data_IF_964796801753
#
_entry.id   IF_964796801753
#
_cell.length_a   1.000
_cell.length_b   1.000
_cell.length_c   1.000
_cell.angle_alpha   90.00
_cell.angle_beta   90.00
_cell.angle_gamma   90.00
#
_symmetry.space_group_name_H-M   'P 1'
#
loop_
_entity.id
_entity.type
_entity.pdbx_description
1 polymer ?
#
# COMPACT_ATOMS: atom_id res chain seq x y z
N UNK A 1 -15.98 21.88 7.31
CA UNK A 1 -15.67 21.16 5.91
C UNK A 1 -14.41 20.38 6.41
N UNK A 2 -14.42 19.14 6.77
CA UNK A 2 -13.36 18.40 6.80
C UNK A 2 -12.56 17.81 5.55
N UNK A 3 -13.60 17.87 4.25
CA UNK A 3 -13.39 17.01 3.10
C UNK A 3 -12.07 17.60 2.10
N UNK A 4 -12.19 19.13 2.74
CA UNK A 4 -10.87 19.91 1.44
C UNK A 4 -9.38 19.75 1.41
N UNK A 5 -9.14 18.41 2.51
CA UNK A 5 -7.55 18.25 2.86
C UNK A 5 -7.52 17.23 1.71
N UNK A 6 -8.40 15.92 1.50
CA UNK A 6 -7.90 15.27 1.15
C UNK A 6 -7.65 15.65 -0.31
N UNK A 7 -8.07 16.40 -1.16
CA UNK A 7 -7.10 17.03 -2.58
C UNK A 7 -5.90 17.44 -2.71
N UNK A 8 -4.89 17.28 -1.37
CA UNK A 8 -3.42 17.72 -1.15
C UNK A 8 -2.44 16.61 -0.62
N UNK A 9 -3.57 15.50 -0.55
CA UNK A 9 -2.44 14.46 0.57
C UNK A 9 -1.97 13.66 -0.60
N UNK A 10 -0.87 13.38 -0.57
CA UNK A 10 -0.17 11.94 -1.59
C UNK A 10 -0.89 10.80 -1.62
N UNK A 11 -0.97 10.31 -2.73
CA UNK A 11 -1.93 9.20 -2.70
C UNK A 11 -1.30 8.11 -1.24
N UNK A 12 -0.08 7.74 -1.44
CA UNK A 12 0.14 6.91 -0.68
C UNK A 12 0.62 7.07 0.53
N UNK A 13 0.63 8.19 0.96
CA UNK A 13 0.32 8.39 2.66
C UNK A 13 -1.24 8.55 2.83
N UNK A 14 -2.03 8.91 1.62
CA UNK A 14 -2.92 8.40 2.49
C UNK A 14 -3.88 6.99 2.24
N UNK A 15 -3.22 6.46 1.69
CA UNK A 15 -3.58 4.70 0.86
C UNK A 15 -2.86 4.44 2.82
N UNK A 16 -1.28 4.69 3.21
CA UNK A 16 -0.75 3.82 4.14
C UNK A 16 -1.50 4.43 5.66
N UNK A 17 -2.15 5.75 5.53
CA UNK A 17 -3.03 6.28 6.51
C UNK A 17 -4.76 4.96 6.86
N UNK A 18 -5.16 5.26 5.51
CA UNK A 18 -6.11 4.22 5.67
C UNK A 18 -5.84 2.96 6.39
N UNK A 19 -4.66 2.48 5.75
CA UNK A 19 -4.14 1.18 6.70
C UNK A 19 -4.24 0.97 7.43
N UNK A 20 -3.47 2.04 7.97
CA UNK A 20 -3.35 2.05 10.05
C UNK A 20 -4.48 2.59 10.48
N UNK A 21 -5.13 2.93 9.90
CA UNK A 21 -6.36 3.29 11.14
C UNK A 21 -7.53 2.03 10.62
N UNK A 22 -7.67 1.33 9.62
CA UNK A 22 -8.57 -0.03 9.84
C UNK A 22 -7.60 -1.02 10.50
N UNK A 23 -6.25 -1.04 10.32
CA UNK A 23 -5.66 -2.07 11.58
C UNK A 23 -5.80 -1.29 12.80
N UNK A 24 -5.91 -0.50 13.24
CA UNK A 24 -5.69 0.14 14.74
C UNK A 24 -7.31 -0.50 15.06
N UNK A 25 -8.57 0.13 14.36
CA UNK A 25 -9.96 -0.17 14.74
C UNK A 25 -9.89 -1.32 14.95
N UNK A 26 -9.95 -2.24 13.80
CA UNK A 26 -9.50 -3.99 14.30
C UNK A 26 -11.67 -4.40 14.10
N UNK A 27 -12.18 -3.90 12.88
CA UNK A 27 -13.80 -3.54 13.19
C UNK A 27 -14.08 -5.29 13.19
N UNK A 28 -13.70 -6.22 12.51
CA UNK A 28 -14.37 -7.98 12.39
C UNK A 28 -13.25 -8.48 13.61
N UNK A 29 -14.11 -9.67 14.00
CA UNK A 29 -13.82 -10.86 14.57
C UNK A 29 -12.06 -11.35 13.73
N UNK A 30 -12.18 -11.77 12.81
CA UNK A 30 -11.30 -12.12 11.56
C UNK A 30 -11.17 -11.34 10.18
N UNK A 31 -9.76 -11.47 9.40
CA UNK A 31 -10.41 -10.74 8.27
C UNK A 31 -9.57 -9.49 8.35
N UNK A 32 -9.05 -9.27 9.36
CA UNK A 32 -8.83 -7.04 9.37
C UNK A 32 -7.65 -7.12 8.53
N UNK A 33 -6.76 -7.80 8.54
CA UNK A 33 -5.60 -7.65 7.33
C UNK A 33 -5.92 -8.01 5.97
N UNK A 34 -6.70 -8.97 5.84
CA UNK A 34 -7.20 -9.00 4.53
C UNK A 34 -7.68 -8.21 3.67
N UNK A 35 -9.07 -7.65 4.42
CA UNK A 35 -10.02 -6.54 4.41
C UNK A 35 -9.22 -4.92 4.15
N UNK A 36 -8.56 -4.59 5.02
CA UNK A 36 -7.66 -3.53 4.84
C UNK A 36 -6.74 -3.87 3.56
N UNK A 37 -6.12 -4.63 3.09
CA UNK A 37 -5.09 -5.25 1.83
C UNK A 37 -6.31 -4.46 1.01
N UNK A 38 -7.52 -5.83 0.58
CA UNK A 38 -8.52 -5.11 -0.54
C UNK A 38 -9.16 -3.66 -0.46
N UNK A 39 -9.31 -2.98 0.42
CA UNK A 39 -9.59 -1.74 0.86
C UNK A 39 -8.29 -0.37 0.40
N UNK A 40 -7.20 -0.82 0.52
CA UNK A 40 -6.14 0.10 0.17
C UNK A 40 -5.38 -0.25 -1.48
N UNK A 41 -6.21 -1.49 -1.56
CA UNK A 41 -5.69 -1.76 -3.03
C UNK A 41 -6.92 -1.37 -4.16
N UNK A 42 -7.75 -1.35 -3.71
CA UNK A 42 -9.23 -0.38 -4.07
C UNK A 42 -8.84 1.41 -4.29
N UNK A 43 -8.03 1.53 -3.36
CA UNK A 43 -7.98 2.89 -2.79
C UNK A 43 -6.94 3.25 -4.53
N UNK A 44 -5.78 2.60 -4.42
CA UNK A 44 -4.50 2.61 -5.20
C UNK A 44 -5.06 2.09 -6.39
N UNK A 45 -5.77 1.94 -7.14
CA UNK A 45 -6.48 1.50 -8.32
C UNK A 45 -7.50 2.36 -8.66
N UNK A 46 -7.81 3.07 -8.12
CA UNK A 46 -8.64 4.39 -8.36
C UNK A 46 -8.02 5.80 -8.37
N UNK A 47 -6.41 5.42 -8.16
CA UNK A 47 -5.89 6.63 -8.37
C UNK A 47 -4.65 5.96 -9.80
N UNK A 48 -5.04 5.46 -10.00
CA UNK A 48 -4.17 5.41 -11.48
C UNK A 48 -3.42 4.09 -10.75
N UNK A 49 -2.87 3.76 -9.75
CA UNK A 49 -1.53 2.84 -8.91
C UNK A 49 -2.35 1.31 -9.27
N UNK A 50 -1.22 0.62 -9.31
CA UNK A 50 -1.03 -0.94 -8.71
C UNK A 50 -1.66 -1.38 -7.72
N UNK A 51 -2.31 -2.35 -7.38
CA UNK A 51 -2.91 -2.95 -5.99
C UNK A 51 -1.56 -2.88 -5.32
N UNK A 52 -2.42 -3.20 -4.08
CA UNK A 52 -0.95 -3.72 -2.82
C UNK A 52 -0.60 -4.76 -3.43
N UNK A 53 0.46 -5.54 -3.72
CA UNK A 53 1.07 -6.61 -3.53
C UNK A 53 1.74 -7.19 -2.95
N UNK A 54 1.55 -7.64 -1.75
CA UNK A 54 2.34 -8.61 -0.73
C UNK A 54 2.90 -10.01 -1.10
N UNK A 55 3.89 -9.97 -1.80
CA UNK A 55 4.60 -11.30 -1.77
C UNK A 55 5.22 -12.54 -0.73
N UNK A 56 5.43 -13.48 -1.12
CA UNK A 56 5.71 -14.74 0.27
C UNK A 56 7.26 -14.27 0.87
N UNK A 57 8.13 -13.75 -0.55
CA UNK A 57 9.47 -13.27 0.06
C UNK A 57 9.95 -11.80 0.37
N UNK A 58 8.43 -10.99 0.31
CA UNK A 58 8.40 -9.58 0.79
C UNK A 58 7.31 -9.37 2.21
N UNK A 59 6.99 -10.36 2.64
CA UNK A 59 5.84 -10.92 3.70
C UNK A 59 6.83 -9.77 4.92
N UNK A 60 7.94 -9.98 4.89
CA UNK A 60 8.64 -9.45 6.55
C UNK A 60 8.49 -7.95 6.48
N UNK A 61 9.11 -7.29 5.56
CA UNK A 61 9.19 -5.63 5.56
C UNK A 61 8.01 -5.30 5.12
N UNK A 62 6.60 -6.37 4.37
CA UNK A 62 5.49 -5.65 5.08
C UNK A 62 5.16 -5.67 6.30
N UNK A 63 5.36 -6.82 7.18
CA UNK A 63 5.02 -6.60 8.39
C UNK A 63 5.61 -5.74 8.99
N UNK A 64 6.82 -5.36 8.89
CA UNK A 64 7.81 -3.91 9.28
C UNK A 64 7.65 -2.73 9.17
N UNK A 65 6.99 -2.94 8.47
CA UNK A 65 6.42 -1.47 7.46
C UNK A 65 5.01 -0.94 8.29
N UNK A 66 4.15 -2.05 8.35
CA UNK A 66 2.58 -2.10 9.22
C UNK A 66 3.24 -1.72 10.63
N UNK A 67 4.31 -2.11 11.70
CA UNK A 67 4.28 -2.39 12.81
C UNK A 67 4.73 -0.74 12.95
N UNK A 68 5.76 -0.49 12.64
CA UNK A 68 6.11 1.31 12.44
C UNK A 68 4.94 2.45 12.33
N UNK A 69 4.20 1.63 11.41
CA UNK A 69 3.11 2.40 10.95
C UNK A 69 1.82 2.90 12.67
N UNK A 70 1.85 1.39 12.76
CA UNK A 70 0.75 0.90 13.83
C UNK A 70 0.98 1.46 15.39
N UNK A 71 2.58 0.91 15.54
CA UNK A 71 2.79 1.04 16.77
C UNK A 71 3.98 2.21 17.45
N UNK A 72 4.69 2.49 16.03
CA UNK A 72 5.35 3.82 16.64
C UNK A 72 4.65 4.92 15.55
N UNK A 73 3.32 5.45 15.06
CA UNK A 73 2.64 6.49 14.80
C UNK A 73 4.12 6.72 13.24
N UNK A 74 4.83 6.11 12.81
CA UNK A 74 5.44 6.04 11.88
C UNK A 74 4.85 5.61 10.78
N UNK A 75 4.21 6.71 9.41
CA UNK A 75 4.12 5.90 8.34
C UNK A 75 4.86 6.07 7.15
N UNK A 76 5.92 6.70 7.52
CA UNK A 76 7.14 7.04 6.68
C UNK A 76 7.52 5.31 6.17
N UNK A 77 7.98 4.26 6.63
CA UNK A 77 8.00 2.78 5.93
C UNK A 77 6.94 2.51 5.50
N UNK A 78 6.01 2.66 6.05
CA UNK A 78 5.07 1.81 4.87
C UNK A 78 4.75 2.75 3.90
N UNK A 79 4.75 4.28 3.33
CA UNK A 79 4.74 4.88 2.70
C UNK A 79 5.72 4.43 1.50
N UNK A 80 7.45 3.98 1.75
CA UNK A 80 8.23 3.72 0.63
C UNK A 80 7.92 2.23 0.46
N UNK A 81 7.71 1.67 1.59
CA UNK A 81 7.40 0.06 1.20
C UNK A 81 6.16 0.21 -0.20
N UNK A 82 5.03 1.33 -0.01
CA UNK A 82 4.05 0.53 -0.86
C UNK A 82 4.76 1.69 -2.95
N UNK A 83 5.62 2.90 -2.17
CA UNK A 83 6.34 3.42 -3.53
C UNK A 83 6.86 2.40 -4.61
N UNK A 84 8.39 1.89 -3.22
CA UNK A 84 8.54 0.61 -3.88
C UNK A 84 8.38 -0.45 -5.00
N UNK A 85 7.02 -0.32 -4.03
CA UNK A 85 6.64 -1.62 -4.94
C UNK A 85 6.00 -1.37 -6.25
N UNK A 86 5.29 -0.34 -6.63
CA UNK A 86 5.27 0.32 -7.88
C UNK A 86 6.37 0.36 -9.00
N UNK A 87 7.73 0.68 -8.23
CA UNK A 87 8.96 0.58 -8.85
C UNK A 87 9.30 -0.18 -9.43
N UNK A 88 9.45 -1.71 -8.30
CA UNK A 88 9.31 -2.51 -8.89
C UNK A 88 8.75 -3.25 -9.91
N UNK A 89 7.68 -3.51 -9.72
CA UNK A 89 6.64 -3.68 -11.17
C UNK A 89 6.75 -3.03 -12.41
N UNK A 90 6.82 -2.04 -12.26
CA UNK A 90 6.83 -0.84 -13.46
C UNK A 90 8.38 -1.63 -14.56
N UNK A 91 9.76 -1.74 -13.53
CA UNK A 91 10.98 -2.12 -14.17
C UNK A 91 10.35 -3.55 -14.11
N UNK A 92 9.82 -5.02 -13.28
CA UNK A 92 9.18 -5.98 -14.28
C UNK A 92 8.97 -5.41 -15.43
N UNK A 93 7.85 -4.79 -15.75
CA UNK A 93 7.11 -4.57 -17.54
C UNK A 93 8.15 -4.34 -18.44
N UNK A 94 8.83 -3.02 -18.16
CA UNK A 94 9.89 -2.92 -18.86
C UNK A 94 10.65 -3.72 -19.59
N UNK A 95 10.98 -4.69 -18.33
CA UNK A 95 12.38 -5.88 -18.62
C UNK A 95 12.08 -7.47 -19.63
N UNK A 96 10.09 -7.36 -19.27
CA UNK A 96 9.29 -8.80 -20.42
C UNK A 96 9.26 -7.70 -21.68
N UNK A 97 9.16 -6.45 -21.55
CA UNK A 97 9.02 -6.15 -23.45
C UNK A 97 10.03 -6.22 -24.00
N UNK A 98 11.46 -6.48 -23.72
CA UNK A 98 12.50 -6.76 -24.74
C UNK A 98 12.53 -7.95 -25.07
N UNK A 99 11.85 -8.77 -24.47
CA UNK A 99 12.18 -10.21 -24.89
C UNK A 99 10.94 -10.91 -26.06
N UNK A 100 10.29 -10.09 -26.60
CA UNK A 100 9.20 -10.53 -27.67
C UNK A 100 9.50 -9.92 -29.29
N UNK A 101 10.17 -9.65 -29.40
CA UNK A 101 10.96 -8.93 -30.66
C UNK A 101 11.49 -9.96 -31.95
N UNK A 102 10.66 -10.28 -32.64
CA UNK A 102 11.43 -11.35 -33.31
C UNK A 102 12.88 -10.50 -34.34
#
# INVERSE_FOLDING_TARGET
>A
NRYSKADRTPPFALAALIHKELIKIHPFSDGNGRTTRVVVSNYLISKEYLPLLVTLNDRDRYIEAVQAAVVDDNLQPFIVYLYEQQLAALKFSESESMCDFP
#
